data_IF_566922079091
#
_entry.id   IF_566922079091
#
_cell.length_a   1.000
_cell.length_b   1.000
_cell.length_c   1.000
_cell.angle_alpha   90.00
_cell.angle_beta   90.00
_cell.angle_gamma   90.00
#
_symmetry.space_group_name_H-M   'P 1'
#
loop_
_entity.id
_entity.type
_entity.pdbx_description
1 polymer ?
#
# COMPACT_ATOMS: atom_id res chain seq x y z
N UNK A 1 -0.55 -1.33 34.75
CA UNK A 1 -0.60 -2.20 33.40
C UNK A 1 0.83 -2.90 33.12
N UNK A 2 1.05 -3.83 32.96
CA UNK A 2 2.30 -4.35 32.28
C UNK A 2 2.46 -4.38 31.29
N UNK A 3 3.73 -3.52 31.02
CA UNK A 3 4.55 -2.80 29.43
C UNK A 3 4.06 -3.72 28.28
N UNK A 4 4.22 -3.17 26.96
CA UNK A 4 4.41 -3.79 25.64
C UNK A 4 6.13 -4.41 25.89
N UNK A 5 6.06 -5.75 25.41
CA UNK A 5 7.51 -6.41 25.15
C UNK A 5 7.89 -6.01 23.83
N UNK A 6 8.35 -4.80 23.86
CA UNK A 6 8.83 -4.30 21.84
C UNK A 6 10.15 -5.36 22.17
N UNK A 7 10.78 -5.28 20.84
CA UNK A 7 12.08 -5.69 20.12
C UNK A 7 13.20 -4.46 21.19
N UNK A 8 12.94 -3.25 21.15
CA UNK A 8 13.95 -2.81 21.45
C UNK A 8 12.92 -1.79 23.24
N UNK A 9 13.48 -1.97 23.96
CA UNK A 9 12.31 -1.84 25.24
C UNK A 9 12.04 -0.13 25.35
N UNK A 10 10.80 0.05 25.59
CA UNK A 10 9.55 1.44 25.29
C UNK A 10 9.60 1.89 24.16
N UNK A 11 10.23 1.05 23.41
CA UNK A 11 10.26 1.77 21.38
C UNK A 11 9.54 0.54 20.51
N UNK A 12 8.68 0.89 19.96
CA UNK A 12 7.77 0.11 18.68
C UNK A 12 8.47 0.64 17.56
N UNK A 13 9.56 -0.20 17.50
CA UNK A 13 10.18 -0.61 16.32
C UNK A 13 9.24 -1.18 14.88
N UNK A 14 9.29 -0.34 13.70
CA UNK A 14 8.42 -0.27 12.24
C UNK A 14 9.26 -0.13 11.60
N UNK A 15 9.70 -1.65 10.67
CA UNK A 15 9.71 -1.59 9.48
C UNK A 15 8.77 -0.93 8.51
N UNK A 16 8.92 -0.34 7.31
CA UNK A 16 8.42 -0.20 6.42
C UNK A 16 8.75 -0.16 4.73
N UNK A 17 8.32 0.33 3.96
CA UNK A 17 9.14 0.57 2.35
C UNK A 17 8.09 2.20 2.25
N UNK A 18 8.74 2.94 1.87
CA UNK A 18 8.97 4.42 1.72
C UNK A 18 8.67 4.83 0.50
N UNK A 19 8.33 4.15 -0.12
CA UNK A 19 8.14 4.63 -1.72
C UNK A 19 5.98 4.03 -2.13
N UNK A 20 5.34 3.89 -0.98
CA UNK A 20 4.10 3.65 -1.05
C UNK A 20 2.96 4.59 -0.63
N UNK A 21 2.52 5.44 -1.23
CA UNK A 21 1.86 6.97 -0.63
C UNK A 21 0.44 6.62 -0.92
N UNK A 22 -0.86 6.43 -0.18
CA UNK A 22 -0.51 7.60 0.66
C UNK A 22 -0.18 6.89 2.17
N UNK A 23 0.22 5.56 2.36
CA UNK A 23 0.32 4.56 3.41
C UNK A 23 1.37 5.09 4.03
N UNK A 24 2.51 5.01 3.48
CA UNK A 24 3.64 5.56 3.64
C UNK A 24 5.16 5.73 2.75
N UNK A 25 4.97 6.92 2.81
CA UNK A 25 5.97 7.60 1.63
C UNK A 25 7.28 8.85 2.59
N UNK A 26 7.97 8.81 1.49
CA UNK A 26 8.90 10.63 1.87
C UNK A 26 8.34 11.39 1.84
N UNK A 27 8.39 12.62 3.03
CA UNK A 27 8.39 14.22 2.45
C UNK A 27 8.83 14.54 3.34
N UNK A 28 9.68 15.99 3.11
CA UNK A 28 10.12 16.67 3.76
C UNK A 28 11.97 15.77 4.30
N UNK A 29 12.13 14.99 3.99
CA UNK A 29 12.82 13.61 4.92
C UNK A 29 12.94 12.85 5.42
N UNK A 30 11.43 12.95 6.04
CA UNK A 30 10.78 11.82 7.28
C UNK A 30 9.87 10.79 6.55
N UNK A 31 9.62 9.34 6.91
CA UNK A 31 8.57 8.98 6.38
C UNK A 31 7.43 9.32 7.13
N UNK A 32 6.01 9.12 6.34
CA UNK A 32 5.17 9.83 6.60
C UNK A 32 4.14 8.99 6.05
N UNK A 33 2.70 9.01 6.58
CA UNK A 33 1.49 7.88 5.70
C UNK A 33 1.17 7.59 6.70
N UNK A 34 -0.21 7.53 6.23
CA UNK A 34 -1.68 7.30 6.83
C UNK A 34 -0.83 5.76 7.75
N UNK A 35 0.03 4.62 7.87
CA UNK A 35 0.17 3.54 8.35
C UNK A 35 0.92 4.03 9.07
N UNK A 36 2.03 4.68 8.97
CA UNK A 36 2.94 5.65 9.78
C UNK A 36 2.07 6.53 10.99
N UNK A 37 1.20 6.96 10.55
CA UNK A 37 0.46 7.97 11.61
C UNK A 37 -0.58 7.23 12.53
N UNK A 38 -0.86 6.21 11.78
CA UNK A 38 -1.73 5.18 12.75
C UNK A 38 -0.95 4.24 13.88
N UNK A 39 0.40 3.63 13.81
CA UNK A 39 1.15 3.53 14.54
C UNK A 39 1.81 4.03 15.30
N UNK A 40 2.67 5.70 15.27
CA UNK A 40 2.92 6.35 16.37
C UNK A 40 1.21 6.40 16.82
N UNK A 41 -0.03 7.02 16.31
CA UNK A 41 -1.23 7.04 17.63
C UNK A 41 -1.17 5.64 18.38
N UNK A 42 -0.63 4.62 17.67
CA UNK A 42 -1.10 3.10 19.06
C UNK A 42 0.50 3.44 19.56
N UNK A 43 1.24 3.81 19.33
CA UNK A 43 2.75 4.02 19.86
C UNK A 43 2.69 4.79 20.89
N UNK A 44 2.01 5.90 20.85
CA UNK A 44 1.45 7.16 21.92
C UNK A 44 0.64 6.33 23.04
N UNK A 45 -0.42 6.01 22.74
CA UNK A 45 -1.79 5.35 23.59
C UNK A 45 -1.43 4.23 24.59
N UNK A 46 -0.10 3.43 23.94
CA UNK A 46 1.18 2.33 24.62
C UNK A 46 1.99 3.07 25.24
N UNK A 47 2.41 4.47 25.20
CA UNK A 47 3.61 5.34 26.34
C UNK A 47 4.90 4.50 25.67
N UNK A 48 4.67 3.83 24.26
CA UNK A 48 6.20 4.01 23.23
C UNK A 48 7.11 5.20 22.31
N UNK A 49 7.68 5.43 22.44
CA UNK A 49 8.51 5.79 21.38
C UNK A 49 8.51 5.26 20.16
N UNK A 50 9.31 5.88 18.92
CA UNK A 50 8.80 4.74 17.45
C UNK A 50 10.10 5.23 17.26
N UNK A 51 10.69 4.01 16.16
CA UNK A 51 11.68 3.97 15.66
C UNK A 51 11.44 3.63 14.09
N UNK A 52 11.82 4.24 12.87
CA UNK A 52 11.21 3.67 11.65
C UNK A 52 12.21 3.41 11.04
N UNK A 53 12.44 2.21 10.19
CA UNK A 53 12.94 1.52 9.51
C UNK A 53 13.04 1.32 8.30
N UNK A 54 13.74 1.59 7.42
CA UNK A 54 13.18 1.31 6.15
C UNK A 54 13.74 -0.13 5.41
N UNK A 55 12.74 -0.04 4.88
CA UNK A 55 13.39 -1.65 3.97
C UNK A 55 12.41 -1.68 2.57
N UNK A 56 13.20 -2.77 1.63
CA UNK A 56 12.74 -3.12 0.58
C UNK A 56 11.44 -3.63 0.80
N UNK A 57 10.47 -3.77 -0.20
CA UNK A 57 8.96 -4.28 -0.28
C UNK A 57 9.05 -5.55 -0.32
N UNK A 58 9.65 -6.15 -0.51
CA UNK A 58 9.89 -7.58 -1.30
C UNK A 58 10.32 -8.79 0.32
N UNK A 59 9.26 -9.34 0.78
CA UNK A 59 9.82 -9.62 2.27
C UNK A 59 9.41 -8.63 3.94
N UNK A 60 9.04 -7.75 3.22
CA UNK A 60 9.05 -6.60 4.81
C UNK A 60 7.86 -7.21 5.44
N UNK A 61 6.95 -7.78 5.03
CA UNK A 61 6.00 -8.77 6.05
C UNK A 61 6.43 -10.10 6.66
N UNK A 62 7.50 -10.19 6.40
CA UNK A 62 8.85 -11.42 7.30
C UNK A 62 9.37 -10.55 8.37
N UNK A 63 9.47 -9.75 8.06
CA UNK A 63 10.80 -8.70 9.00
C UNK A 63 10.43 -8.51 10.64
N UNK A 64 8.99 -8.78 10.99
CA UNK A 64 8.90 -9.12 12.53
C UNK A 64 8.86 -10.53 13.09
N UNK A 65 8.46 -11.45 11.94
CA UNK A 65 8.82 -13.09 12.29
C UNK A 65 10.19 -13.18 12.62
N UNK A 66 11.50 -12.42 12.21
CA UNK A 66 12.53 -12.57 11.96
C UNK A 66 13.06 -11.47 13.16
N UNK A 67 12.61 -11.34 13.95
CA UNK A 67 12.88 -10.09 15.03
C UNK A 67 13.65 -8.54 14.45
N UNK A 68 13.28 -8.35 13.34
CA UNK A 68 13.76 -6.99 12.70
C UNK A 68 13.36 -5.64 12.87
N UNK A 69 11.64 -5.86 13.54
CA UNK A 69 10.91 -5.16 13.92
C UNK A 69 9.62 -5.78 14.59
N UNK A 70 9.07 -4.60 15.41
CA UNK A 70 7.96 -4.94 16.18
C UNK A 70 6.89 -4.78 15.39
N UNK A 71 6.46 -4.34 14.23
CA UNK A 71 5.89 -4.34 13.41
C UNK A 71 6.24 -4.00 11.79
N UNK A 72 5.64 -4.58 11.04
CA UNK A 72 5.88 -4.17 9.60
C UNK A 72 4.64 -3.15 8.91
N UNK A 73 4.97 -2.13 8.14
CA UNK A 73 3.65 -1.34 7.77
C UNK A 73 4.34 -1.19 6.39
N UNK A 74 3.12 -1.10 5.01
CA UNK A 74 3.36 -0.59 4.03
C UNK A 74 2.03 -0.81 2.90
N UNK A 75 0.82 -0.27 3.76
CA UNK A 75 -0.24 -0.48 2.72
C UNK A 75 -0.08 -2.82 2.50
N UNK A 76 0.03 -3.36 3.38
CA UNK A 76 0.33 -4.09 2.67
C UNK A 76 -1.71 -5.60 2.84
N UNK A 77 -1.25 -6.17 2.30
CA UNK A 77 -2.44 -7.19 2.06
C UNK A 77 -1.88 -8.83 2.81
N UNK A 78 -3.06 -9.24 3.25
CA UNK A 78 -2.09 -10.70 3.87
C UNK A 78 -2.80 -11.82 2.66
N UNK A 79 -3.53 -11.41 2.06
CA UNK A 79 -3.21 -12.56 1.09
C UNK A 79 -2.75 -13.26 0.10
N UNK A 80 -2.43 -14.14 0.11
CA UNK A 80 -0.78 -15.03 -0.91
C UNK A 80 0.56 -14.79 0.12
N UNK A 81 0.33 -13.87 1.20
CA UNK A 81 1.54 -13.80 1.97
C UNK A 81 1.40 -14.80 3.33
N UNK A 82 2.51 -15.59 3.27
CA UNK A 82 3.12 -16.78 4.20
C UNK A 82 3.98 -15.59 5.61
N UNK A 83 3.72 -15.37 6.80
CA UNK A 83 4.24 -14.76 7.32
C UNK A 83 5.37 -15.77 8.21
N UNK A 84 5.63 -17.49 7.98
CA UNK A 84 6.09 -18.13 8.67
C UNK A 84 5.47 -18.22 10.30
N UNK A 85 6.08 -19.36 11.12
CA UNK A 85 5.56 -19.46 12.51
C UNK A 85 5.53 -18.38 13.36
N UNK A 86 6.83 -17.30 12.92
CA UNK A 86 6.96 -16.18 13.91
C UNK A 86 6.07 -14.69 13.54
N UNK A 87 5.39 -14.88 12.60
CA UNK A 87 4.54 -13.63 11.84
C UNK A 87 2.68 -14.01 12.36
N UNK A 88 2.38 -12.86 12.84
CA UNK A 88 1.29 -12.90 12.72
C UNK A 88 0.21 -11.44 11.63
N UNK A 89 -0.96 -11.61 11.07
CA UNK A 89 -1.36 -10.43 10.80
C UNK A 89 -2.18 -10.02 12.00
N UNK A 90 -2.59 -8.28 11.72
CA UNK A 90 -3.35 -7.91 12.52
C UNK A 90 -4.85 -7.71 12.17
N UNK A 91 -5.79 -7.23 12.85
CA UNK A 91 -7.12 -7.09 12.02
C UNK A 91 -7.34 -5.92 10.92
N UNK A 92 -7.59 -6.31 9.41
CA UNK A 92 -7.62 -5.41 8.51
C UNK A 92 -7.99 -3.84 9.02
N UNK A 93 -7.82 -2.95 8.36
CA UNK A 93 -7.73 -1.46 9.13
C UNK A 93 -8.19 -0.67 7.75
N UNK A 94 -8.09 -1.26 6.88
CA UNK A 94 -9.28 -0.48 4.99
C UNK A 94 -8.87 -1.05 4.11
N UNK A 95 -10.49 -1.44 3.12
CA UNK A 95 -10.04 -2.46 2.41
C UNK A 95 -10.44 -1.63 0.91
N UNK A 96 -9.21 -2.23 -0.10
CA UNK A 96 -9.18 -1.47 -1.21
C UNK A 96 -9.82 -2.04 -2.59
N UNK A 97 -9.79 -1.41 -3.79
CA UNK A 97 -10.08 -1.72 -4.84
C UNK A 97 -9.20 -1.88 -5.43
N UNK A 98 -9.08 -2.55 -7.06
CA UNK A 98 -8.29 -2.41 -8.34
C UNK A 98 -8.73 -1.18 -9.15
N UNK A 99 -7.48 -0.13 -9.60
CA UNK A 99 -8.05 0.54 -10.07
C UNK A 99 -6.78 0.61 -11.08
N UNK A 100 -6.74 1.25 -12.22
CA UNK A 100 -6.11 1.92 -12.95
C UNK A 100 -5.72 3.52 -12.74
N UNK A 101 -4.55 4.25 -12.77
CA UNK A 101 -4.42 5.67 -13.57
C UNK A 101 -4.10 5.98 -14.47
N UNK A 102 -5.06 6.61 -15.48
CA UNK A 102 -4.46 7.41 -16.82
C UNK A 102 -4.61 8.64 -16.70
N UNK A 103 -4.12 9.47 -17.86
CA UNK A 103 -4.66 10.87 -17.92
C UNK A 103 -6.32 10.80 -18.26
N UNK A 104 -6.80 11.88 -18.05
CA UNK A 104 -8.08 12.35 -18.21
C UNK A 104 -8.17 12.40 -18.95
N UNK A 105 -7.87 12.93 -20.63
CA UNK A 105 -7.62 12.13 -22.13
C UNK A 105 -8.18 11.64 -22.49
N UNK A 106 -7.85 10.47 -21.88
CA UNK A 106 -7.87 8.82 -22.47
C UNK A 106 -9.19 8.30 -21.56
N UNK A 107 -9.89 9.09 -20.40
CA UNK A 107 -11.17 8.58 -19.70
C UNK A 107 -12.51 8.40 -20.48
N UNK A 108 -12.44 8.77 -21.45
CA UNK A 108 -14.14 8.07 -22.74
C UNK A 108 -13.53 7.37 -23.22
N UNK A 109 -12.51 6.70 -23.71
CA UNK A 109 -11.77 6.37 -23.91
C UNK A 109 -11.22 4.25 -23.75
N UNK A 110 -10.84 4.61 -22.65
CA UNK A 110 -10.24 3.80 -21.72
C UNK A 110 -11.19 3.14 -20.63
N UNK A 111 -12.00 2.57 -20.52
CA UNK A 111 -13.30 2.14 -19.79
C UNK A 111 -13.43 0.86 -18.97
N UNK A 112 -12.60 0.35 -19.66
CA UNK A 112 -12.74 -1.88 -19.58
C UNK A 112 -11.71 -2.24 -20.54
N UNK A 113 -11.68 -3.70 -19.86
CA UNK A 113 -10.27 -4.31 -20.14
C UNK A 113 -9.86 -4.40 -21.55
N UNK A 114 -11.03 -4.71 -22.07
CA UNK A 114 -10.31 -4.58 -24.14
C UNK A 114 -10.42 -3.33 -24.42
N UNK A 115 -10.62 -2.24 -24.07
CA UNK A 115 -9.81 -1.20 -23.89
C UNK A 115 -8.21 -0.54 -24.38
N UNK A 116 -7.91 -1.54 -23.62
CA UNK A 116 -6.13 -1.31 -23.15
C UNK A 116 -5.78 -2.33 -24.47
N UNK A 117 -5.94 -3.28 -25.06
CA UNK A 117 -5.54 -3.97 -26.07
C UNK A 117 -4.24 -2.70 -26.91
N UNK A 118 -3.04 -3.53 -26.67
CA UNK A 118 -1.73 -3.15 -27.23
C UNK A 118 -1.10 -1.72 -25.93
N UNK A 119 -1.76 -1.33 -25.30
CA UNK A 119 -1.82 -0.20 -24.42
C UNK A 119 -0.70 -0.82 -23.16
N UNK A 120 0.37 0.12 -22.80
CA UNK A 120 1.18 -0.26 -22.29
C UNK A 120 0.71 0.00 -20.62
N UNK A 121 0.59 -0.99 -19.41
CA UNK A 121 0.07 -1.07 -17.81
C UNK A 121 1.03 -1.06 -17.20
N UNK A 122 1.87 -0.57 -16.33
CA UNK A 122 2.91 -0.34 -15.33
C UNK A 122 2.25 -0.98 -14.50
N UNK A 123 2.56 -1.93 -12.99
CA UNK A 123 2.40 -2.33 -11.78
C UNK A 123 3.60 -2.59 -11.05
N UNK A 124 3.50 -3.12 -9.86
CA UNK A 124 4.52 -3.22 -9.08
C UNK A 124 4.40 -4.70 -9.42
N UNK A 125 5.73 -5.11 -9.07
CA UNK A 125 5.90 -6.60 -9.54
C UNK A 125 5.60 -7.26 -8.02
N UNK A 126 4.99 -8.64 -8.41
CA UNK A 126 4.17 -9.81 -7.37
C UNK A 126 3.19 -8.81 -6.62
N UNK A 127 2.64 -7.34 -6.81
CA UNK A 127 1.53 -7.02 -5.97
C UNK A 127 0.57 -7.62 -6.58
N UNK A 128 -0.80 -7.25 -5.73
CA UNK A 128 -2.06 -7.37 -6.26
C UNK A 128 -2.10 -7.46 -7.65
N UNK A 129 -1.72 -5.45 -7.53
CA UNK A 129 -2.13 -5.34 -9.15
C UNK A 129 -1.31 -5.85 -10.26
N UNK A 130 -0.07 -6.62 -10.12
CA UNK A 130 0.21 -6.77 -11.06
C UNK A 130 -0.70 -8.62 -11.28
N UNK A 131 -0.81 -9.41 -10.72
CA UNK A 131 -1.88 -10.17 -10.08
C UNK A 131 -3.11 -9.65 -11.51
N UNK A 132 -3.53 -8.83 -10.96
CA UNK A 132 -4.98 -8.25 -11.69
C UNK A 132 -4.71 -7.96 -12.75
N UNK A 133 -3.78 -7.32 -13.19
CA UNK A 133 -3.05 -7.02 -14.72
C UNK A 133 -3.24 -8.13 -15.60
N UNK A 134 -2.74 -8.85 -15.28
CA UNK A 134 -2.15 -10.37 -16.24
C UNK A 134 -3.72 -10.97 -16.33
N UNK A 135 -4.25 -11.42 -15.23
CA UNK A 135 -5.62 -11.41 -15.30
C UNK A 135 -6.44 -11.17 -15.81
N UNK A 136 -6.75 -9.59 -15.66
CA UNK A 136 -7.80 -8.94 -16.38
C UNK A 136 -7.40 -8.58 -17.28
N UNK A 137 -6.20 -7.92 -17.86
CA UNK A 137 -5.85 -7.08 -18.87
C UNK A 137 -5.53 -7.67 -20.17
N UNK A 138 -4.19 -8.73 -19.63
CA UNK A 138 -3.67 -9.39 -20.77
C UNK A 138 -4.21 -10.27 -21.83
N UNK A 139 -5.31 -10.61 -21.29
CA UNK A 139 -5.78 -11.94 -22.29
C UNK A 139 -6.83 -10.66 -23.48
N UNK A 140 -6.74 -9.33 -23.46
CA UNK A 140 -7.04 -8.65 -24.26
C UNK A 140 -5.82 -7.81 -25.05
N UNK A 141 -4.69 -8.10 -24.92
CA UNK A 141 -3.68 -7.96 -25.91
C UNK A 141 -3.07 -6.56 -25.03
N UNK A 142 -3.00 -5.98 -23.60
CA UNK A 142 -2.58 -5.18 -22.89
C UNK A 142 -1.20 -5.69 -22.80
N UNK A 143 -0.05 -4.70 -22.81
CA UNK A 143 1.20 -5.10 -22.58
C UNK A 143 1.56 -4.62 -20.81
N UNK A 144 1.74 -5.39 -20.31
CA UNK A 144 1.73 -5.53 -18.67
C UNK A 144 3.30 -5.06 -18.95
N UNK A 145 4.29 -4.28 -17.62
CA UNK A 145 5.28 -3.77 -17.62
C UNK A 145 5.34 -3.83 -15.82
N UNK A 146 6.33 -4.65 -15.35
CA UNK A 146 6.49 -4.86 -13.86
C UNK A 146 7.44 -4.70 -13.69
N UNK A 147 7.44 -3.18 -12.88
CA UNK A 147 8.91 -2.28 -13.32
C UNK A 147 8.47 -1.66 -11.39
N UNK A 148 9.53 -1.32 -10.50
CA UNK A 148 9.77 -0.69 -9.36
C UNK A 148 9.47 1.10 -9.45
N UNK A 149 9.07 1.83 -10.23
CA UNK A 149 9.51 3.14 -10.24
C UNK A 149 9.03 3.90 -9.19
N UNK A 150 9.51 5.07 -9.06
CA UNK A 150 8.83 6.08 -8.31
C UNK A 150 7.82 6.84 -8.52
N UNK A 151 6.88 7.21 -7.62
CA UNK A 151 5.70 7.75 -7.87
C UNK A 151 5.72 9.08 -9.01
N UNK A 152 6.61 9.57 -8.60
CA UNK A 152 6.86 10.78 -9.54
C UNK A 152 6.67 10.62 -11.17
N UNK A 153 7.73 9.41 -10.88
CA UNK A 153 8.41 8.96 -12.61
C UNK A 153 6.90 8.62 -12.98
N UNK A 154 6.39 7.31 -12.57
CA UNK A 154 5.19 6.77 -13.30
C UNK A 154 4.01 7.70 -13.93
N UNK A 155 3.93 8.70 -12.84
CA UNK A 155 3.41 10.02 -13.12
C UNK A 155 4.09 10.98 -14.88
N UNK A 156 4.72 11.35 -14.28
CA UNK A 156 5.41 11.78 -15.88
C UNK A 156 5.59 10.64 -17.03
N UNK A 157 5.56 9.92 -16.92
CA UNK A 157 5.49 8.63 -17.51
C UNK A 157 4.27 8.85 -18.68
N UNK A 158 3.00 8.73 -17.59
CA UNK A 158 2.03 9.06 -17.86
C UNK A 158 1.72 10.16 -18.31
N UNK A 159 1.59 11.03 -18.07
CA UNK A 159 1.52 12.78 -18.70
C UNK A 159 2.47 12.87 -20.28
N UNK A 160 3.19 12.06 -20.44
CA UNK A 160 3.96 12.12 -21.50
C UNK A 160 3.61 11.31 -22.50
N UNK A 161 2.63 9.99 -22.36
CA UNK A 161 2.27 8.99 -22.79
C UNK A 161 4.05 7.81 -23.10
N UNK A 162 4.51 7.63 -22.22
CA UNK A 162 5.15 6.58 -22.71
C UNK A 162 4.38 5.28 -21.81
N UNK A 163 3.87 5.47 -20.96
CA UNK A 163 2.55 4.62 -20.63
C UNK A 163 1.29 5.06 -20.63
N UNK A 164 0.30 4.01 -20.60
CA UNK A 164 -1.18 4.63 -20.84
C UNK A 164 -1.72 4.29 -19.44
N UNK A 165 -1.33 3.68 -18.46
CA UNK A 165 -1.65 3.26 -17.41
C UNK A 165 -0.57 2.78 -16.50
N UNK A 166 -1.01 3.71 -14.65
CA UNK A 166 -0.45 2.55 -13.54
C UNK A 166 -1.71 1.90 -12.99
N UNK A 167 -1.38 -0.03 -13.01
CA UNK A 167 -2.21 -0.54 -11.86
C UNK A 167 -2.12 0.14 -10.59
N UNK A 168 -2.63 -0.29 -9.63
CA UNK A 168 -2.52 0.20 -8.69
C UNK A 168 -4.08 -0.21 -7.52
N UNK A 169 -3.93 0.31 -6.09
CA UNK A 169 -5.27 0.02 -5.15
C UNK A 169 -5.89 1.51 -5.72
N UNK A 170 -7.11 1.64 -5.57
CA UNK A 170 -7.91 2.78 -5.43
C UNK A 170 -7.46 4.27 -4.80
N UNK A 171 -6.99 3.60 -3.52
CA UNK A 171 -6.35 4.71 -2.71
C UNK A 171 -5.50 5.24 -2.74
N UNK A 172 -4.41 4.40 -3.58
CA UNK A 172 -3.14 5.28 -3.64
C UNK A 172 -3.48 5.68 -4.86
N UNK A 173 -3.94 5.40 -5.98
CA UNK A 173 -4.09 6.32 -7.15
C UNK A 173 -5.06 7.70 -7.10
N UNK A 174 -6.04 7.37 -5.98
CA UNK A 174 -6.89 8.52 -5.73
C UNK A 174 -6.17 9.48 -5.02
N UNK A 175 -4.79 9.26 -4.48
CA UNK A 175 -4.28 9.69 -3.57
C UNK A 175 -2.95 10.43 -4.40
N UNK A 176 -3.12 9.85 -5.60
CA UNK A 176 -1.76 10.73 -6.59
C UNK A 176 -2.83 11.88 -7.81
N UNK A 177 -4.34 11.25 -8.11
CA UNK A 177 -5.11 11.86 -8.56
C UNK A 177 -5.24 13.50 -8.02
N UNK A 178 -5.32 13.16 -6.27
CA UNK A 178 -5.71 14.51 -5.35
C UNK A 178 -4.39 15.41 -5.67
N UNK A 179 -2.79 14.80 -5.12
CA UNK A 179 -1.91 15.55 -5.61
C UNK A 179 -1.51 16.23 -7.06
N UNK A 180 -1.73 15.77 -7.82
CA UNK A 180 -1.53 16.75 -9.04
C UNK A 180 -2.74 17.58 -9.74
N UNK A 181 -3.63 18.07 -8.75
CA UNK A 181 -4.51 19.10 -9.72
C UNK A 181 -3.47 20.37 -9.41
N UNK A 182 -3.60 20.96 -11.05
CA UNK A 182 -3.39 21.94 -11.19
C UNK A 182 -3.62 23.52 -10.62
N UNK A 183 -3.12 24.33 -10.74
CA UNK A 183 -2.99 25.48 -10.58
C UNK A 183 -4.68 26.10 -10.61
N UNK A 184 -5.14 25.75 -11.88
CA UNK A 184 -6.61 26.28 -12.67
C UNK A 184 -7.59 24.70 -12.29
N UNK A 185 -6.73 24.37 -10.97
CA UNK A 185 -8.27 23.24 -10.55
C UNK A 185 -8.61 21.79 -11.50
N UNK A 186 -7.87 21.86 -12.86
CA UNK A 186 -7.70 21.35 -13.69
C UNK A 186 -6.91 19.89 -12.79
N UNK A 187 -7.68 18.23 -13.27
CA UNK A 187 -7.44 17.35 -12.84
C UNK A 187 -6.05 16.65 -14.19
N UNK A 188 -4.64 16.46 -14.50
CA UNK A 188 -4.74 15.78 -15.73
C UNK A 188 -4.49 13.79 -15.37
N UNK A 189 -5.19 14.15 -14.60
CA UNK A 189 -4.89 12.46 -14.63
C UNK A 189 -6.32 12.09 -13.70
N UNK A 190 -7.10 10.45 -13.91
CA UNK A 190 -8.34 10.12 -13.94
C UNK A 190 -8.50 8.47 -13.36
N UNK A 191 -9.01 8.37 -11.96
CA UNK A 191 -8.95 6.82 -12.36
C UNK A 191 -9.82 6.14 -13.53
N UNK A 192 -9.79 4.87 -13.41
CA UNK A 192 -10.45 4.05 -14.33
C UNK A 192 -10.97 2.68 -14.19
N UNK A 193 -11.80 1.86 -14.54
CA UNK A 193 -12.00 0.57 -14.14
C UNK A 193 -11.94 0.22 -12.77
N UNK A 194 -12.31 1.20 -12.14
CA UNK A 194 -12.39 0.49 -10.56
C UNK A 194 -13.07 -0.71 -10.13
N UNK A 195 -12.39 -1.82 -9.44
CA UNK A 195 -13.30 -2.96 -9.56
C UNK A 195 -12.79 -3.83 -8.20
N UNK A 196 -13.56 -4.80 -8.01
CA UNK A 196 -12.77 -5.87 -6.20
C UNK A 196 -12.29 -6.55 -7.40
N UNK A 197 -11.19 -7.50 -6.62
CA UNK A 197 -10.70 -8.68 -7.04
C UNK A 197 -12.07 -10.01 -6.74
N UNK A 198 -11.49 -11.28 -6.91
CA UNK A 198 -12.26 -12.58 -6.04
C UNK A 198 -12.55 -12.82 -4.90
N UNK A 199 -11.48 -11.88 -4.05
CA UNK A 199 -11.21 -11.85 -2.33
C UNK A 199 -11.48 -10.39 -2.44
N UNK A 200 -11.57 -9.80 -0.95
CA UNK A 200 -11.26 -8.52 -0.72
C UNK A 200 -10.34 -8.34 -0.13
N UNK A 201 -9.53 -7.21 -0.80
CA UNK A 201 -8.21 -6.65 -0.72
C UNK A 201 -8.02 -6.07 0.76
N UNK A 202 -7.84 -6.69 1.57
CA UNK A 202 -7.63 -5.87 3.34
C UNK A 202 -6.44 -6.01 3.88
N UNK A 203 -6.29 -4.53 4.04
CA UNK A 203 -4.64 -4.28 4.08
C UNK A 203 -4.67 -4.49 5.93
N UNK A 204 -3.38 -5.04 6.32
CA UNK A 204 -3.32 -5.17 7.52
C UNK A 204 -1.95 -4.80 7.81
N UNK A 205 -1.16 -4.97 9.01
CA UNK A 205 -0.18 -4.70 9.37
C UNK A 205 0.32 -6.05 10.00
N UNK A 206 2.02 -6.63 9.48
CA UNK A 206 2.49 -7.67 9.96
C UNK A 206 3.13 -7.95 11.45
N UNK A 207 2.50 -8.68 12.37
CA UNK A 207 3.82 -8.74 13.76
C UNK A 207 3.75 -9.67 14.01
N UNK A 208 4.78 -9.85 15.22
CA UNK A 208 5.39 -11.02 15.73
C UNK A 208 4.14 -11.81 17.09
N UNK A 209 4.78 -12.86 16.62
CA UNK A 209 3.54 -13.70 16.64
C UNK A 209 3.39 -13.79 18.20
N UNK A 210 4.78 -13.95 18.91
CA UNK A 210 4.79 -14.69 19.98
C UNK A 210 4.61 -13.23 21.59
N UNK A 211 4.33 -12.17 21.26
CA UNK A 211 3.78 -10.82 22.13
C UNK A 211 1.96 -10.92 21.67
N UNK A 212 1.83 -11.81 22.16
CA UNK A 212 0.60 -12.11 22.37
C UNK A 212 -0.30 -10.13 22.62
N UNK A 213 0.31 -9.58 23.43
CA UNK A 213 -0.48 -8.08 24.16
C UNK A 213 0.12 -7.42 22.60
N UNK A 214 0.92 -7.30 22.08
CA UNK A 214 1.07 -6.29 21.10
C UNK A 214 0.12 -6.52 20.24
N UNK A 215 -0.32 -7.93 19.39
CA UNK A 215 -1.23 -8.08 18.45
C UNK A 215 -2.90 -7.85 19.12
N UNK A 216 -2.81 -8.05 20.55
CA UNK A 216 -4.37 -7.90 20.89
C UNK A 216 -4.36 -6.18 21.22
N UNK A 217 -3.56 -5.59 21.51
CA UNK A 217 -3.48 -4.38 21.94
C UNK A 217 -3.55 -3.40 20.69
N UNK A 218 -2.95 -3.71 19.30
CA UNK A 218 -2.93 -3.00 18.31
C UNK A 218 -4.51 -3.52 17.45
N UNK A 219 -5.06 -4.41 17.69
CA UNK A 219 -6.22 -5.16 17.44
C UNK A 219 -7.24 -4.24 17.75
N UNK A 220 -7.37 -4.26 18.72
CA UNK A 220 -8.09 -3.25 19.66
C UNK A 220 -8.37 -1.48 19.49
N UNK A 221 -7.19 -1.39 18.95
CA UNK A 221 -7.02 0.16 18.57
C UNK A 221 -7.45 0.69 17.36
N UNK A 222 -7.05 -0.59 16.44
CA UNK A 222 -7.51 -0.70 15.31
C UNK A 222 -9.22 -0.81 15.03
N UNK A 223 -9.76 -1.64 16.05
CA UNK A 223 -11.38 -1.74 15.77
C UNK A 223 -11.99 -0.53 16.76
N UNK A 224 -11.18 0.13 17.75
CA UNK A 224 -11.70 1.61 17.87
C UNK A 224 -11.04 2.93 17.20
N UNK A 225 -10.45 2.63 16.46
CA UNK A 225 -10.20 3.90 15.28
C UNK A 225 -11.09 3.54 13.61
N UNK A 226 -11.38 2.38 13.33
CA UNK A 226 -12.09 1.88 12.40
C UNK A 226 -13.81 1.22 12.80
N UNK A 227 -14.38 1.79 14.14
CA UNK A 227 -15.54 1.13 14.16
C UNK A 227 -16.55 1.88 13.41
N UNK A 228 -17.14 1.65 12.38
CA UNK A 228 -18.49 2.10 12.10
C UNK A 228 -19.70 1.73 13.03
#
# INVERSE_FOLDING_TARGET
MNKLQTIVPDILTICTYSEFAPFSYKKDGSVVGTDIGLLENFADKMRLDTNIIEKQFDGLWNMPGLDKCDIAAAGMMSEGRDLGNRGIWSNSYITVKRSLLIRHTDKDILKEPRDFSGKKIVVTPESAAHIDAIERYQSYGAIIIPVVPSQNEIINQILSGEIDAFGEGDVSNGFLVERYIGNDGSNPLVLTDIHEMNFPEELCFAVRSYDKRLIYNLNEFINECFKT
#
